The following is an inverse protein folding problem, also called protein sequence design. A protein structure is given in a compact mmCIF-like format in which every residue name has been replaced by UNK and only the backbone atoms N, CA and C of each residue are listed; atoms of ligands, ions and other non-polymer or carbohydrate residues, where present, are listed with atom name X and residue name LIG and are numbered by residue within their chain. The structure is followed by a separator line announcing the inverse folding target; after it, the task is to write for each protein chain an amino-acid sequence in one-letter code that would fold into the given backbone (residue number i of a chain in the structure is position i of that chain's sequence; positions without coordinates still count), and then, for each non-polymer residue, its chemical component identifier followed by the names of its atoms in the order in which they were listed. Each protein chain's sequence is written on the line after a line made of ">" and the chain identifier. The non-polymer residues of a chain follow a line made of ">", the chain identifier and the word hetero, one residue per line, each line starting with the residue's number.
data_IF_917411578705
#
_entry.id   IF_917411578705
#
_cell.length_a   1.000
_cell.length_b   1.000
_cell.length_c   1.000
_cell.angle_alpha   90.00
_cell.angle_beta   90.00
_cell.angle_gamma   90.00
#
_symmetry.space_group_name_H-M   'P 1'
#
loop_
_entity.id
_entity.type
_entity.pdbx_description
1 polymer ?
#
# COMPACT_ATOMS: atom_id res chain seq x y z
N UNK A 1 -25.51 10.21 7.03
CA UNK A 1 -25.46 11.61 6.94
C UNK A 1 -23.84 11.93 6.13
N UNK A 2 -24.30 12.37 4.79
CA UNK A 2 -23.14 12.66 3.63
C UNK A 2 -22.55 13.84 4.05
N UNK A 3 -20.77 14.02 3.92
CA UNK A 3 -20.09 15.54 4.19
C UNK A 3 -19.49 15.27 2.62
N UNK A 4 -20.31 16.66 2.27
CA UNK A 4 -19.87 17.23 0.98
C UNK A 4 -18.01 17.86 1.30
N UNK A 5 -17.32 17.15 1.07
CA UNK A 5 -15.78 17.98 0.87
C UNK A 5 -15.78 19.03 0.36
N UNK A 6 -16.55 19.21 -1.27
CA UNK A 6 -16.94 20.22 -1.61
C UNK A 6 -16.95 21.59 -1.32
N UNK A 7 -17.49 21.39 -0.48
CA UNK A 7 -18.55 23.21 0.11
C UNK A 7 -18.29 22.93 1.29
N UNK A 8 -16.83 22.43 2.11
CA UNK A 8 -16.31 22.33 3.79
C UNK A 8 -16.15 23.33 3.86
N UNK A 9 -15.92 24.75 4.80
CA UNK A 9 -15.76 25.92 4.78
C UNK A 9 -14.53 25.91 5.75
N UNK A 10 -13.83 24.49 6.21
CA UNK A 10 -12.68 24.17 6.99
C UNK A 10 -12.17 23.51 6.42
N UNK A 11 -12.16 23.40 5.01
CA UNK A 11 -11.13 21.93 4.24
C UNK A 11 -9.78 22.78 4.32
N UNK A 12 -8.92 21.41 4.28
CA UNK A 12 -7.51 22.17 4.33
C UNK A 12 -7.04 22.27 6.27
N UNK A 13 -7.86 23.49 6.51
CA UNK A 13 -7.41 23.65 8.22
C UNK A 13 -7.87 22.56 9.21
N UNK A 14 -8.59 22.21 9.03
CA UNK A 14 -9.48 21.09 10.13
C UNK A 14 -9.21 19.20 9.63
N UNK A 15 -8.54 19.42 8.00
CA UNK A 15 -8.62 18.02 7.30
C UNK A 15 -7.24 17.22 7.97
N UNK A 16 -6.16 17.90 8.48
CA UNK A 16 -4.90 17.00 9.25
C UNK A 16 -5.52 15.66 10.41
N UNK A 17 -6.95 16.29 10.84
CA UNK A 17 -7.37 15.09 12.11
C UNK A 17 -8.98 14.87 11.84
N UNK A 18 -8.95 14.58 10.37
CA UNK A 18 -10.21 14.06 10.39
C UNK A 18 -10.41 12.56 9.16
N UNK A 19 -10.96 11.96 10.28
CA UNK A 19 -11.55 10.57 9.26
C UNK A 19 -11.27 10.37 8.45
N UNK A 20 -11.88 11.68 7.30
CA UNK A 20 -12.08 11.52 6.20
C UNK A 20 -11.07 11.60 5.34
N UNK A 21 -10.15 12.14 5.73
CA UNK A 21 -8.50 12.26 5.25
C UNK A 21 -8.12 11.02 5.10
N UNK A 22 -8.32 10.36 6.63
CA UNK A 22 -7.52 9.14 7.10
C UNK A 22 -7.81 8.30 6.17
N UNK A 23 -8.83 8.17 5.71
CA UNK A 23 -9.97 7.09 4.14
C UNK A 23 -9.54 7.22 3.24
N UNK A 24 -9.47 9.00 2.51
CA UNK A 24 -9.02 9.25 1.46
C UNK A 24 -8.23 10.23 0.71
N UNK A 25 -6.96 10.61 1.80
CA UNK A 25 -5.95 11.48 1.46
C UNK A 25 -6.25 12.46 1.65
N UNK A 26 -5.40 13.78 1.78
CA UNK A 26 -5.44 14.93 2.23
C UNK A 26 -5.98 15.79 0.43
N UNK A 27 -7.05 16.25 0.84
CA UNK A 27 -7.53 16.86 -0.74
C UNK A 27 -6.25 18.45 -1.16
N UNK A 28 -5.85 17.75 -2.40
CA UNK A 28 -4.74 19.23 -2.35
C UNK A 28 -3.43 19.17 -2.66
N UNK A 29 -3.43 17.83 -2.43
CA UNK A 29 -1.57 17.18 -2.99
C UNK A 29 -1.84 16.59 -3.89
N UNK A 30 -1.00 17.75 -4.97
CA UNK A 30 -0.93 16.84 -6.14
C UNK A 30 -1.27 15.35 -6.42
N UNK A 31 -1.38 14.20 -7.51
CA UNK A 31 -2.11 13.36 -7.74
C UNK A 31 -0.43 12.55 -7.54
N UNK A 32 0.31 13.08 -8.03
CA UNK A 32 1.99 12.70 -8.30
C UNK A 32 2.66 13.04 -6.56
N UNK A 33 1.93 13.47 -5.57
CA UNK A 33 2.84 13.33 -4.53
C UNK A 33 2.94 12.58 -3.25
N UNK A 34 1.83 10.91 -3.45
CA UNK A 34 2.62 9.87 -2.89
C UNK A 34 2.89 8.74 -4.40
N UNK A 35 3.91 8.28 -4.42
CA UNK A 35 5.15 7.38 -5.25
C UNK A 35 4.88 6.36 -4.28
N UNK A 36 3.76 5.35 -4.32
CA UNK A 36 3.41 4.45 -3.97
C UNK A 36 4.37 3.29 -3.98
N UNK A 37 5.26 3.14 -5.34
CA UNK A 37 6.27 3.02 -5.56
C UNK A 37 7.64 3.39 -5.19
N UNK A 38 7.43 3.78 -3.89
CA UNK A 38 8.48 4.01 -2.60
C UNK A 38 9.01 3.52 -1.49
N UNK A 39 7.26 2.98 -1.85
CA UNK A 39 6.82 1.82 -0.66
C UNK A 39 7.35 0.74 -0.40
N UNK A 40 9.14 0.47 -0.69
CA UNK A 40 9.55 -1.21 -0.68
C UNK A 40 10.27 -0.70 1.01
N UNK A 41 10.18 0.49 1.69
CA UNK A 41 11.28 0.82 2.83
C UNK A 41 9.99 0.75 4.15
N UNK A 42 8.63 0.45 3.84
CA UNK A 42 7.15 0.53 4.55
C UNK A 42 6.60 -0.85 4.11
N UNK A 43 7.37 -1.67 3.78
CA UNK A 43 6.29 -3.55 3.64
C UNK A 43 6.59 -3.72 5.35
N UNK A 44 5.68 -3.85 5.80
CA UNK A 44 5.84 -4.12 7.20
C UNK A 44 5.47 -5.64 6.76
N UNK A 45 6.80 -6.66 7.70
CA UNK A 45 7.28 -7.98 7.62
C UNK A 45 6.22 -8.63 8.66
N UNK A 46 4.94 -9.49 8.58
CA UNK A 46 4.14 -10.45 10.22
C UNK A 46 4.98 -11.10 10.35
N UNK A 47 5.70 -11.31 11.35
CA UNK A 47 5.73 -12.85 11.85
C UNK A 47 4.66 -13.69 12.60
N UNK A 48 4.80 -14.94 12.76
CA UNK A 48 3.83 -15.92 12.93
C UNK A 48 2.79 -15.64 13.63
N UNK A 49 3.14 -15.35 14.88
CA UNK A 49 2.38 -14.63 15.98
C UNK A 49 1.55 -13.58 15.41
N UNK A 50 2.28 -12.55 15.10
CA UNK A 50 1.30 -11.52 14.61
C UNK A 50 0.36 -11.74 13.72
N UNK A 51 0.65 -12.54 12.63
CA UNK A 51 -0.32 -13.17 11.87
C UNK A 51 -1.40 -14.01 12.24
N UNK A 52 -1.14 -14.88 13.27
CA UNK A 52 -2.25 -15.42 14.17
C UNK A 52 -2.98 -14.13 15.15
N UNK A 53 -2.77 -13.42 15.66
CA UNK A 53 -3.40 -12.61 16.62
C UNK A 53 -4.13 -11.75 15.48
N UNK A 54 -3.77 -11.49 13.86
CA UNK A 54 -4.75 -10.81 13.19
C UNK A 54 -5.88 -11.57 12.57
N UNK A 55 -5.52 -13.09 12.88
CA UNK A 55 -6.26 -13.93 12.43
C UNK A 55 -7.44 -13.81 13.68
N UNK A 56 -7.20 -13.79 14.86
CA UNK A 56 -8.33 -13.59 16.12
C UNK A 56 -8.95 -12.45 15.85
N UNK A 57 -8.09 -11.54 15.77
CA UNK A 57 -9.09 -10.29 15.54
C UNK A 57 -9.73 -9.83 14.24
N UNK A 58 -9.55 -11.15 13.67
CA UNK A 58 -10.59 -10.92 11.89
C UNK A 58 -11.80 -11.84 12.23
N UNK A 59 -11.20 -12.86 13.04
CA UNK A 59 -12.67 -13.78 13.27
C UNK A 59 -13.31 -13.38 14.57
N UNK A 60 -12.96 -11.97 15.19
CA UNK A 60 -13.34 -11.95 16.19
C UNK A 60 -14.41 -10.12 15.35
N UNK A 61 -13.91 -10.08 13.98
CA UNK A 61 -15.17 -9.27 13.30
C UNK A 61 -14.31 -7.80 13.82
N UNK A 62 -13.18 -7.74 14.35
CA UNK A 62 -12.77 -6.37 15.04
C UNK A 62 -12.12 -5.47 14.05
N UNK A 63 -11.40 -6.43 12.57
CA UNK A 63 -10.96 -5.84 11.63
C UNK A 63 -10.90 -6.88 10.29
N UNK A 64 -10.68 -6.82 8.63
CA UNK A 64 -11.36 -7.23 8.26
C UNK A 64 -9.68 -7.95 7.87
N UNK A 65 -10.08 -9.04 7.35
CA UNK A 65 -9.77 -10.69 6.52
C UNK A 65 -8.23 -9.72 5.91
N UNK A 66 -7.05 -10.07 5.93
CA UNK A 66 -5.88 -9.64 4.77
C UNK A 66 -6.07 -10.26 4.00
N UNK A 67 -6.38 -9.80 2.79
CA UNK A 67 -6.13 -10.45 1.72
C UNK A 67 -4.72 -9.85 0.84
N UNK A 68 -3.75 -10.86 0.60
CA UNK A 68 -2.66 -10.77 -0.06
C UNK A 68 -3.01 -9.92 -1.60
N UNK A 69 -2.19 -8.32 -1.81
CA UNK A 69 -2.73 -8.30 -3.42
C UNK A 69 -1.25 -7.84 -3.82
N UNK A 70 -0.49 -8.26 -5.01
CA UNK A 70 0.32 -8.17 -5.28
C UNK A 70 0.32 -7.33 -6.56
N UNK A 71 1.15 -6.34 -6.20
CA UNK A 71 1.19 -5.23 -7.14
C UNK A 71 2.35 -5.43 -7.97
N UNK A 72 1.93 -5.97 -9.45
CA UNK A 72 2.94 -6.43 -10.23
C UNK A 72 3.65 -5.05 -10.63
N UNK A 73 4.99 -4.74 -10.01
CA UNK A 73 5.19 -3.60 -10.45
C UNK A 73 5.49 -3.82 -12.28
N UNK A 74 5.25 -2.88 -13.21
CA UNK A 74 5.59 -2.87 -14.57
C UNK A 74 7.16 -3.21 -14.68
N UNK A 75 7.39 -4.36 -15.21
CA UNK A 75 8.56 -4.86 -15.80
C UNK A 75 8.95 -4.04 -16.74
N UNK A 76 10.44 -2.81 -16.60
CA UNK A 76 10.61 -1.78 -17.33
C UNK A 76 11.01 -2.70 -18.61
N UNK A 77 10.62 -2.25 -19.77
CA UNK A 77 11.57 -2.70 -21.18
C UNK A 77 12.86 -2.88 -20.99
N UNK A 78 13.31 -3.88 -21.96
CA UNK A 78 14.78 -4.54 -21.72
C UNK A 78 15.69 -3.36 -22.41
N UNK A 79 16.42 -2.78 -21.46
CA UNK A 79 17.50 -1.74 -22.12
C UNK A 79 18.24 -2.29 -23.16
N UNK A 80 18.59 -1.70 -24.45
CA UNK A 80 19.03 -2.18 -25.35
C UNK A 80 20.82 -2.15 -24.92
N UNK A 81 21.29 -3.65 -24.78
CA UNK A 81 22.64 -4.38 -24.20
C UNK A 81 22.86 -4.45 -23.21
N UNK A 82 21.60 -4.86 -22.33
CA UNK A 82 21.58 -5.47 -20.82
C UNK A 82 21.95 -6.60 -21.06
N UNK A 83 23.31 -7.52 -21.04
CA UNK A 83 23.35 -9.42 -21.07
C UNK A 83 21.80 -9.85 -20.30
N UNK A 84 21.37 -10.51 -20.84
CA UNK A 84 20.13 -11.73 -20.09
C UNK A 84 21.01 -12.41 -19.15
N UNK A 85 20.99 -11.82 -17.64
CA UNK A 85 21.41 -12.87 -16.30
C UNK A 85 20.78 -13.93 -16.80
N UNK A 86 21.90 -15.21 -17.17
CA UNK A 86 21.42 -16.33 -17.55
C UNK A 86 21.15 -17.14 -16.23
N UNK A 87 19.75 -17.68 -15.89
CA UNK A 87 19.65 -18.48 -14.87
C UNK A 87 20.44 -20.00 -14.73
N UNK A 88 21.08 -19.74 -13.59
CA UNK A 88 22.31 -20.67 -14.15
C UNK A 88 21.81 -21.95 -13.40
N UNK A 89 21.31 -23.00 -14.38
CA UNK A 89 20.70 -24.63 -13.74
C UNK A 89 21.17 -25.14 -12.44
N UNK A 90 20.10 -25.48 -11.66
CA UNK A 90 20.15 -26.51 -11.00
C UNK A 90 20.94 -27.91 -11.60
N UNK A 91 22.29 -27.74 -10.69
CA UNK A 91 23.20 -29.30 -10.68
C UNK A 91 22.88 -30.02 -9.36
N UNK A 92 22.26 -31.08 -9.88
CA UNK A 92 22.07 -31.91 -8.84
C UNK A 92 23.51 -32.71 -7.69
N UNK A 93 23.65 -32.77 -6.97
CA UNK A 93 24.56 -33.77 -6.21
C UNK A 93 24.63 -33.73 -4.67
#
# INVERSE_FOLDING_TARGET
>A
MIVDCGECLVRGDACRDCVVTVLLGEPGMPESGMDFDRHEDLRINLEQEERDAMAVLAESGLVPRLRLVTSALPVPPPQPGQPRSGGGAHAAG
#
